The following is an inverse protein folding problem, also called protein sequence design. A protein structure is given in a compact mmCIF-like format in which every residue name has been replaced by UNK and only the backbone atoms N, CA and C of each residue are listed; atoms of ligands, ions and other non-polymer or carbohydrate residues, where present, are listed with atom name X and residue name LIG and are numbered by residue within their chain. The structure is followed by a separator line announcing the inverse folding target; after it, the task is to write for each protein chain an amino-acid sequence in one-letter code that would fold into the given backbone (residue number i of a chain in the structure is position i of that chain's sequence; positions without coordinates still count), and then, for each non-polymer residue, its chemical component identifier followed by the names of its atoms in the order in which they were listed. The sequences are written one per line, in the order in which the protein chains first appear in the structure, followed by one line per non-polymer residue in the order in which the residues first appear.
data_IF_285525706560
#
_entry.id   IF_285525706560
#
_cell.length_a   1.000
_cell.length_b   1.000
_cell.length_c   1.000
_cell.angle_alpha   90.00
_cell.angle_beta   90.00
_cell.angle_gamma   90.00
#
_symmetry.space_group_name_H-M   'P 1'
#
loop_
_entity.id
_entity.type
_entity.pdbx_description
1 polymer ?
#
# COMPACT_ATOMS: atom_id res chain seq x y z
N UNK A 1 -6.22 -8.85 -24.80
CA UNK A 1 -6.74 -7.54 -24.45
C UNK A 1 -5.80 -6.19 -24.86
N UNK A 2 -6.48 -5.30 -25.57
CA UNK A 2 -5.68 -4.35 -25.91
C UNK A 2 -5.35 -2.98 -24.70
N UNK A 3 -4.08 -2.64 -24.54
CA UNK A 3 -4.39 -1.49 -23.11
C UNK A 3 -3.27 -0.85 -23.56
N UNK A 4 -3.84 0.84 -23.23
CA UNK A 4 -3.03 2.05 -23.09
C UNK A 4 -2.64 2.32 -21.86
N UNK A 5 -1.65 2.53 -21.94
CA UNK A 5 -0.66 2.44 -20.44
C UNK A 5 0.02 3.87 -20.54
N UNK A 6 -0.26 4.72 -19.42
CA UNK A 6 0.76 5.78 -18.92
C UNK A 6 0.95 5.83 -17.21
N UNK A 7 1.42 6.79 -17.17
CA UNK A 7 2.02 6.85 -15.64
C UNK A 7 3.53 6.49 -15.52
N UNK A 8 3.72 6.63 -14.00
CA UNK A 8 4.98 6.52 -13.48
C UNK A 8 5.07 4.65 -13.01
N UNK A 9 4.24 3.90 -13.07
CA UNK A 9 3.80 2.46 -13.14
C UNK A 9 4.13 1.68 -14.44
N UNK A 10 4.16 2.84 -15.57
CA UNK A 10 3.70 2.32 -16.85
C UNK A 10 4.67 1.32 -17.35
N UNK A 11 6.11 1.62 -17.25
CA UNK A 11 7.05 0.92 -18.07
C UNK A 11 6.89 -0.55 -16.93
N UNK A 12 6.57 -0.98 -15.97
CA UNK A 12 6.87 -2.10 -14.80
C UNK A 12 5.23 -2.88 -16.00
N UNK A 13 4.36 -1.82 -15.43
CA UNK A 13 3.14 -2.79 -15.85
C UNK A 13 2.53 -3.06 -17.39
N UNK A 14 3.37 -2.19 -18.34
CA UNK A 14 3.30 -2.51 -19.56
C UNK A 14 4.48 -4.12 -19.68
N UNK A 15 5.66 -4.41 -18.52
CA UNK A 15 6.06 -5.49 -19.01
C UNK A 15 5.27 -6.87 -18.19
N UNK A 16 4.58 -6.92 -17.38
CA UNK A 16 3.57 -7.68 -16.58
C UNK A 16 2.52 -8.13 -17.78
N UNK A 17 1.89 -6.95 -18.65
CA UNK A 17 0.46 -7.40 -19.39
C UNK A 17 1.43 -8.13 -20.80
N UNK A 18 2.77 -8.00 -21.21
CA UNK A 18 3.30 -8.42 -22.51
C UNK A 18 3.73 -9.98 -22.01
N UNK A 19 3.58 -10.31 -20.83
CA UNK A 19 4.25 -11.09 -20.45
C UNK A 19 3.04 -12.48 -19.76
N UNK A 20 1.77 -11.70 -19.46
CA UNK A 20 0.59 -12.05 -19.94
C UNK A 20 -0.22 -12.43 -21.04
N UNK A 21 0.36 -12.16 -21.75
CA UNK A 21 -0.10 -12.09 -23.38
C UNK A 21 -1.07 -10.88 -23.35
N UNK A 22 -0.98 -10.03 -23.04
CA UNK A 22 -2.22 -8.79 -23.63
C UNK A 22 -0.95 -7.49 -24.49
N UNK A 23 -1.37 -7.22 -25.35
CA UNK A 23 -1.36 -5.96 -26.12
C UNK A 23 -1.09 -4.85 -25.63
N UNK A 24 0.30 -4.00 -25.50
CA UNK A 24 -0.06 -2.70 -25.24
C UNK A 24 0.06 -1.40 -26.59
N UNK A 25 -0.72 -1.46 -26.20
CA UNK A 25 -1.64 -0.01 -28.28
C UNK A 25 -1.25 1.32 -27.71
N UNK A 26 -0.71 2.37 -28.36
CA UNK A 26 -0.62 3.50 -27.78
C UNK A 26 0.38 4.13 -27.38
N UNK A 27 1.55 3.08 -27.25
CA UNK A 27 3.11 3.41 -26.19
C UNK A 27 3.14 5.19 -26.19
N UNK A 28 3.83 5.20 -25.19
CA UNK A 28 4.72 6.75 -25.18
C UNK A 28 5.91 6.56 -25.66
N UNK A 29 6.09 7.79 -25.98
CA UNK A 29 7.96 7.13 -26.76
C UNK A 29 8.95 6.50 -25.87
N UNK A 30 8.88 7.13 -24.80
CA UNK A 30 9.60 6.33 -23.41
C UNK A 30 9.19 4.80 -23.13
N UNK A 31 8.48 4.46 -23.47
CA UNK A 31 7.81 2.76 -23.35
C UNK A 31 8.27 2.04 -24.79
N UNK A 32 7.72 2.77 -25.98
CA UNK A 32 8.46 2.34 -26.82
C UNK A 32 9.83 1.96 -27.27
N UNK A 33 10.96 2.89 -26.55
CA UNK A 33 12.60 2.53 -26.35
C UNK A 33 12.57 1.51 -25.23
N UNK A 34 12.02 1.82 -24.36
CA UNK A 34 11.91 0.92 -23.38
C UNK A 34 12.28 -0.69 -23.42
N UNK A 35 11.22 -0.66 -24.23
CA UNK A 35 10.10 -2.27 -24.11
C UNK A 35 10.52 -2.72 -25.65
N UNK A 36 10.80 -2.13 -26.51
CA UNK A 36 11.21 -1.94 -28.10
C UNK A 36 9.72 -2.89 -28.60
N UNK A 37 9.23 -1.66 -28.50
CA UNK A 37 7.17 -2.26 -28.35
C UNK A 37 7.31 -2.54 -30.39
N UNK A 38 6.12 -3.11 -31.09
CA UNK A 38 5.84 -2.65 -32.24
C UNK A 38 4.99 -1.76 -32.21
N UNK A 39 4.45 -1.04 -33.40
CA UNK A 39 3.23 -0.32 -33.45
C UNK A 39 2.37 -1.54 -33.73
N UNK A 40 1.05 -1.48 -32.63
CA UNK A 40 0.13 -2.47 -32.64
C UNK A 40 -1.00 -1.32 -33.50
N UNK A 41 -1.91 -1.95 -34.15
CA UNK A 41 -2.79 -1.07 -34.77
C UNK A 41 -4.23 -1.32 -33.50
N UNK A 42 -4.81 -0.52 -33.55
CA UNK A 42 -6.69 -0.65 -32.96
C UNK A 42 -6.63 -0.07 -31.60
N UNK A 43 -8.07 0.36 -31.39
CA UNK A 43 -7.97 1.23 -30.80
C UNK A 43 -7.83 0.45 -29.08
N UNK A 44 -7.54 1.57 -27.74
CA UNK A 44 -7.59 0.80 -26.67
C UNK A 44 -8.93 -0.13 -26.37
N UNK A 45 -8.68 -0.88 -25.61
CA UNK A 45 -10.19 -1.61 -24.44
C UNK A 45 -10.08 -1.37 -23.31
N UNK A 46 -9.15 -0.89 -22.28
CA UNK A 46 -8.84 -0.34 -21.08
C UNK A 46 -7.63 0.66 -21.09
N UNK A 47 -7.80 1.88 -20.11
CA UNK A 47 -6.57 2.60 -20.14
C UNK A 47 -6.52 2.17 -18.76
N UNK A 48 -5.18 2.20 -18.77
CA UNK A 48 -4.36 2.46 -17.29
C UNK A 48 -3.61 4.13 -17.33
N UNK A 49 -3.86 4.79 -16.10
CA UNK A 49 -2.82 5.86 -15.83
C UNK A 49 -3.38 5.75 -14.17
N UNK A 50 -1.74 6.53 -13.65
CA UNK A 50 -1.75 6.58 -12.79
C UNK A 50 -3.20 7.53 -11.93
N UNK A 51 -3.23 7.12 -10.51
CA UNK A 51 -4.27 7.42 -9.61
C UNK A 51 -3.48 9.05 -8.96
N UNK A 52 -4.60 9.94 -8.99
CA UNK A 52 -4.29 11.27 -8.26
C UNK A 52 -3.78 11.03 -7.38
N UNK A 53 -3.57 9.84 -6.59
CA UNK A 53 -2.75 9.98 -5.36
C UNK A 53 -1.42 8.98 -5.51
N UNK A 54 -1.17 8.69 -6.45
CA UNK A 54 -0.15 7.95 -7.06
C UNK A 54 0.46 6.90 -6.49
N UNK A 55 -0.32 6.77 -5.72
CA UNK A 55 -0.31 5.16 -4.92
C UNK A 55 -1.31 4.01 -5.74
N UNK A 56 -1.23 4.08 -6.83
CA UNK A 56 -1.72 3.04 -7.97
C UNK A 56 -2.35 3.28 -9.29
N UNK A 57 -3.02 2.71 -9.70
CA UNK A 57 -3.65 3.26 -11.27
C UNK A 57 -5.21 3.19 -11.35
N UNK A 58 -5.52 4.18 -12.11
CA UNK A 58 -6.92 3.63 -12.50
C UNK A 58 -7.23 2.66 -13.72
N UNK A 59 -7.80 2.12 -13.47
CA UNK A 59 -8.47 1.32 -15.09
C UNK A 59 -9.85 2.14 -15.51
N UNK A 60 -9.92 2.29 -16.69
CA UNK A 60 -10.86 2.64 -17.65
C UNK A 60 -11.42 1.79 -18.36
N UNK A 61 -12.45 1.01 -18.93
CA UNK A 61 -13.24 0.19 -19.86
C UNK A 61 -14.21 -0.31 -19.19
N UNK A 62 -14.79 -1.00 -20.49
CA UNK A 62 -16.16 -1.64 -20.62
C UNK A 62 -15.88 -2.55 -18.81
N UNK A 63 -17.01 -2.47 -18.00
CA UNK A 63 -17.41 -2.87 -16.67
C UNK A 63 -16.22 -4.76 -16.50
N UNK A 64 -16.57 -5.50 -17.64
CA UNK A 64 -15.73 -7.31 -17.88
C UNK A 64 -14.51 -7.32 -17.95
N UNK A 65 -13.53 -6.15 -18.50
CA UNK A 65 -13.20 -6.11 -19.24
C UNK A 65 -11.68 -5.35 -17.92
N UNK A 66 -12.28 -4.43 -17.32
CA UNK A 66 -11.82 -3.82 -15.91
C UNK A 66 -11.98 -4.51 -14.75
N UNK A 67 -12.31 -6.11 -14.95
CA UNK A 67 -12.40 -7.17 -14.01
C UNK A 67 -11.63 -7.93 -13.89
N UNK A 68 -11.93 -8.20 -15.81
CA UNK A 68 -10.09 -9.15 -16.30
C UNK A 68 -9.27 -8.74 -16.08
N UNK A 69 -8.73 -7.60 -16.43
CA UNK A 69 -7.45 -7.11 -15.87
C UNK A 69 -7.05 -6.68 -14.39
N UNK A 70 -7.81 -5.85 -13.39
CA UNK A 70 -7.89 -6.55 -12.05
C UNK A 70 -7.55 -8.01 -11.55
N UNK A 71 -8.01 -8.86 -11.98
CA UNK A 71 -7.57 -10.18 -11.78
C UNK A 71 -6.78 -10.14 -12.11
N UNK A 72 -6.05 -10.07 -13.13
CA UNK A 72 -4.49 -9.95 -13.53
C UNK A 72 -3.88 -9.61 -12.80
N UNK A 73 -3.88 -8.45 -12.58
CA UNK A 73 -3.13 -7.32 -11.50
C UNK A 73 -3.42 -8.11 -9.98
N UNK A 74 -4.10 -7.95 -10.38
CA UNK A 74 -4.05 -9.10 -8.67
C UNK A 74 -3.49 -10.13 -8.24
N UNK A 75 -3.33 -10.93 -9.04
CA UNK A 75 -2.76 -12.17 -9.56
C UNK A 75 -0.96 -12.03 -9.54
N UNK A 76 -0.73 -11.02 -10.44
CA UNK A 76 0.82 -10.24 -10.46
C UNK A 76 1.27 -9.88 -9.00
N UNK A 77 0.11 -9.26 -8.55
CA UNK A 77 0.63 -8.39 -7.20
C UNK A 77 -0.37 -8.22 -5.95
N UNK A 78 0.33 -9.72 -5.20
CA UNK A 78 -0.43 -9.89 -4.41
C UNK A 78 -1.34 -8.87 -3.62
N UNK A 79 -0.86 -7.63 -2.74
CA UNK A 79 -1.12 -6.90 -2.20
C UNK A 79 -1.87 -5.76 -2.92
N UNK A 80 -2.01 -6.20 -3.89
CA UNK A 80 -3.18 -4.84 -5.10
C UNK A 80 -4.98 -5.16 -4.54
N UNK A 81 -4.92 -3.85 -4.28
CA UNK A 81 -6.66 -4.14 -3.73
C UNK A 81 -7.55 -2.77 -5.14
N UNK A 82 -8.40 -3.34 -4.94
CA UNK A 82 -9.82 -2.42 -5.73
C UNK A 82 -10.13 -1.29 -4.30
N UNK A 83 -10.13 0.09 -4.42
CA UNK A 83 -10.35 1.12 -3.04
C UNK A 83 -11.20 1.96 -3.70
N UNK A 84 -12.17 1.65 -4.92
CA UNK A 84 -13.06 2.33 -6.02
C UNK A 84 -13.00 1.73 -7.17
N UNK A 85 -14.48 1.91 -7.27
CA UNK A 85 -15.33 1.21 -8.77
C UNK A 85 -16.36 2.00 -8.93
N UNK A 86 -16.26 3.22 -9.91
CA UNK A 86 -17.38 3.99 -9.99
C UNK A 86 -17.90 3.93 -11.84
N UNK A 87 -19.35 4.09 -12.00
CA UNK A 87 -19.67 4.40 -13.44
C UNK A 87 -18.85 5.76 -14.21
N UNK A 88 -18.45 5.65 -15.40
CA UNK A 88 -17.83 6.54 -16.45
C UNK A 88 -18.79 7.75 -16.80
N UNK A 89 -19.16 9.16 -16.28
CA UNK A 89 -20.52 9.93 -16.18
C UNK A 89 -20.36 9.69 -18.66
N UNK A 90 -19.59 10.12 -18.84
CA UNK A 90 -19.04 10.35 -20.36
C UNK A 90 -19.25 9.16 -21.30
N UNK A 91 -19.23 7.92 -20.76
CA UNK A 91 -18.98 6.16 -21.13
C UNK A 91 -20.07 5.53 -21.09
N UNK A 92 -21.06 5.50 -21.69
CA UNK A 92 -22.25 4.14 -21.13
C UNK A 92 -21.31 2.71 -21.20
N UNK A 93 -21.26 1.98 -20.02
CA UNK A 93 -21.10 0.84 -19.52
C UNK A 93 -19.80 0.77 -19.36
N UNK A 94 -18.84 1.93 -19.72
CA UNK A 94 -17.67 2.06 -18.59
C UNK A 94 -17.53 2.37 -17.15
N UNK A 95 -16.41 1.71 -16.62
CA UNK A 95 -16.41 1.89 -15.13
C UNK A 95 -14.72 2.36 -15.05
N UNK A 96 -14.65 3.09 -13.94
CA UNK A 96 -12.95 3.82 -13.28
C UNK A 96 -12.85 2.64 -12.27
N UNK A 97 -12.26 1.56 -12.39
CA UNK A 97 -11.56 1.30 -11.03
C UNK A 97 -10.26 1.86 -10.87
N UNK A 98 -9.83 2.58 -9.15
CA UNK A 98 -9.09 2.94 -8.57
C UNK A 98 -8.34 1.25 -7.68
N UNK A 99 -7.26 0.96 -8.44
CA UNK A 99 -6.35 0.00 -7.58
C UNK A 99 -5.52 0.77 -7.29
N UNK A 100 -5.23 0.54 -5.90
CA UNK A 100 -3.89 0.60 -4.98
C UNK A 100 -2.57 -0.22 -5.17
N UNK A 101 -1.92 0.06 -5.17
CA UNK A 101 -0.11 -0.52 -5.18
C UNK A 101 0.20 -0.12 -3.96
N UNK A 102 0.33 -1.40 -2.79
CA UNK A 102 0.79 -1.15 -1.26
C UNK A 102 2.68 -2.07 -1.86
N UNK A 103 2.59 -1.83 -0.52
CA UNK A 103 4.37 -2.06 -0.68
C UNK A 103 5.10 -3.27 -1.37
N UNK A 104 4.12 -3.98 -0.74
CA UNK A 104 4.76 -5.57 -1.85
C UNK A 104 4.53 -5.66 -3.57
N UNK A 105 3.04 -4.98 -3.79
CA UNK A 105 3.49 -4.73 -4.91
C UNK A 105 3.70 -3.60 -5.95
N UNK A 106 4.73 -2.36 -4.72
CA UNK A 106 5.83 -1.72 -5.22
C UNK A 106 6.98 -2.05 -5.33
N UNK A 107 7.19 -2.98 -4.51
CA UNK A 107 8.24 -3.84 -4.78
C UNK A 107 8.43 -4.77 -5.89
N UNK A 108 7.61 -5.81 -6.20
CA UNK A 108 7.74 -6.26 -7.49
C UNK A 108 7.30 -5.33 -8.76
N UNK A 109 6.91 -4.22 -9.02
CA UNK A 109 6.74 -3.56 -9.93
C UNK A 109 8.57 -2.96 -9.64
N UNK A 110 9.00 -2.57 -8.86
CA UNK A 110 10.38 -2.26 -8.80
C UNK A 110 11.42 -2.99 -9.50
N UNK A 111 11.30 -4.35 -9.20
CA UNK A 111 12.06 -5.11 -9.60
C UNK A 111 11.64 -5.58 -10.89
N UNK A 112 10.23 -5.61 -11.95
CA UNK A 112 9.92 -6.02 -13.13
C UNK A 112 10.80 -4.79 -13.70
N UNK A 113 10.34 -3.69 -13.19
CA UNK A 113 10.96 -2.30 -14.01
C UNK A 113 12.75 -2.52 -14.22
N UNK A 114 13.00 -2.63 -12.79
CA UNK A 114 14.52 -3.20 -12.92
C UNK A 114 15.11 -4.39 -13.84
N UNK A 115 14.38 -5.08 -14.48
CA UNK A 115 14.41 -6.17 -15.40
C UNK A 115 14.57 -5.48 -16.61
N UNK A 116 14.22 -3.93 -17.03
CA UNK A 116 14.07 -3.03 -18.10
C UNK A 116 14.78 -1.93 -17.97
N UNK A 117 15.35 -1.32 -17.11
CA UNK A 117 16.08 -0.08 -17.09
C UNK A 117 16.80 0.06 -15.49
N UNK A 118 17.55 0.48 -15.34
CA UNK A 118 18.36 0.81 -14.03
C UNK A 118 17.21 1.37 -13.47
N UNK A 119 17.46 0.18 -12.01
CA UNK A 119 16.06 1.14 -10.88
C UNK A 119 16.36 0.78 -9.29
N UNK A 120 16.18 2.18 -8.98
CA UNK A 120 16.71 1.85 -7.65
C UNK A 120 15.85 1.44 -6.78
N UNK A 121 15.93 0.65 -5.28
CA UNK A 121 14.73 -0.05 -4.56
C UNK A 121 13.97 0.96 -3.73
N UNK A 122 12.78 0.83 -3.83
CA UNK A 122 11.71 1.55 -3.69
C UNK A 122 11.50 2.44 -4.66
N UNK A 123 11.87 2.54 -5.73
CA UNK A 123 11.82 3.78 -6.72
C UNK A 123 10.36 4.16 -6.85
N UNK A 124 8.98 3.65 -6.99
CA UNK A 124 8.05 3.64 -7.26
C UNK A 124 7.66 4.93 -5.81
N UNK A 125 7.65 4.54 -4.67
CA UNK A 125 7.59 4.87 -3.02
C UNK A 125 8.20 6.20 -2.79
N UNK A 126 9.42 6.17 -3.66
CA UNK A 126 10.32 7.54 -3.89
C UNK A 126 9.94 8.42 -4.73
N UNK A 127 9.79 7.81 -5.84
CA UNK A 127 9.02 8.83 -6.89
C UNK A 127 7.88 9.47 -6.57
N UNK A 128 6.96 8.93 -5.87
CA UNK A 128 6.01 9.80 -4.88
C UNK A 128 6.31 11.03 -4.35
N UNK A 129 7.57 10.73 -3.45
CA UNK A 129 8.19 12.00 -2.30
C UNK A 129 8.93 12.76 -3.24
N UNK A 130 9.71 12.66 -4.12
CA UNK A 130 10.14 13.56 -4.85
C UNK A 130 10.55 12.73 -6.12
N UNK A 131 10.41 13.08 -7.45
CA UNK A 131 10.89 12.01 -8.29
C UNK A 131 11.46 12.48 -9.18
N UNK A 132 12.59 14.42 -8.93
CA UNK A 132 13.42 14.63 -9.46
C UNK A 132 14.93 14.25 -9.43
N UNK A 133 14.53 13.99 -7.81
CA UNK A 133 15.66 13.18 -6.73
C UNK A 133 15.98 11.81 -7.42
N UNK A 134 14.85 10.93 -7.68
CA UNK A 134 14.62 9.52 -8.28
C UNK A 134 15.58 9.81 -9.85
N UNK A 135 14.96 10.31 -10.58
CA UNK A 135 15.30 10.39 -12.04
C UNK A 135 16.77 10.60 -12.24
N UNK A 136 17.33 11.75 -11.21
CA UNK A 136 18.84 12.20 -10.94
C UNK A 136 19.74 11.12 -10.68
N UNK A 137 19.05 10.53 -9.89
CA UNK A 137 19.91 9.42 -9.30
C UNK A 137 20.41 8.02 -10.29
N UNK A 138 18.87 7.58 -10.64
CA UNK A 138 19.14 6.65 -11.75
C UNK A 138 19.80 7.10 -12.77
N UNK A 139 19.80 8.71 -13.35
CA UNK A 139 20.08 9.01 -14.62
C UNK A 139 22.17 8.61 -14.36
N UNK A 140 22.55 9.16 -13.01
CA UNK A 140 23.62 8.93 -13.11
C UNK A 140 24.62 7.05 -12.18
N UNK A 141 23.29 6.23 -12.45
CA UNK A 141 23.71 5.02 -12.48
C UNK A 141 23.51 4.02 -13.48
N UNK A 142 23.29 4.85 -14.41
CA UNK A 142 23.39 4.18 -16.31
C UNK A 142 24.54 3.07 -16.23
N UNK A 143 25.68 3.82 -16.04
CA UNK A 143 27.34 2.99 -16.39
C UNK A 143 27.63 2.25 -14.74
N UNK A 144 27.10 2.38 -14.11
CA UNK A 144 27.03 1.51 -12.62
C UNK A 144 26.01 1.03 -12.06
N UNK A 145 25.93 -0.21 -12.78
CA UNK A 145 24.35 -1.23 -11.93
C UNK A 145 25.13 -1.53 -10.43
N UNK A 146 26.13 -1.47 -10.10
CA UNK A 146 26.76 -2.35 -8.96
C UNK A 146 26.09 -1.25 -7.69
N UNK A 147 26.24 0.36 -7.99
CA UNK A 147 25.76 0.50 -6.82
C UNK A 147 24.47 1.06 -7.00
N UNK A 148 23.36 0.76 -7.46
CA UNK A 148 22.06 0.82 -7.62
C UNK A 148 21.16 0.81 -5.73
N UNK A 149 21.92 -0.79 -5.54
CA UNK A 149 21.46 -0.72 -4.54
C UNK A 149 21.62 -0.09 -3.22
N UNK A 150 22.85 0.57 -2.90
CA UNK A 150 23.47 1.36 -2.03
C UNK A 150 22.73 2.97 -2.26
N UNK A 151 22.82 3.26 -3.64
CA UNK A 151 22.09 4.63 -4.02
C UNK A 151 20.95 4.71 -3.53
N UNK A 152 19.74 4.10 -3.73
CA UNK A 152 18.67 3.66 -3.29
C UNK A 152 18.26 3.24 -1.74
N UNK A 153 18.98 2.76 -0.81
CA UNK A 153 19.36 3.09 -0.05
C UNK A 153 19.49 4.41 1.52
N UNK A 154 20.59 4.75 0.32
CA UNK A 154 21.18 6.36 0.69
C UNK A 154 19.70 7.75 0.33
N UNK A 155 19.18 7.26 -0.88
CA UNK A 155 18.07 8.32 -1.28
C UNK A 155 16.92 7.63 -0.24
N UNK A 156 16.75 6.85 0.22
CA UNK A 156 15.51 6.51 1.26
C UNK A 156 15.78 6.79 2.60
N UNK A 157 17.12 7.07 2.96
CA UNK A 157 17.50 7.60 4.39
C UNK A 157 17.44 9.44 4.55
N UNK A 158 18.08 9.83 2.98
CA UNK A 158 17.74 10.98 3.10
C UNK A 158 16.32 11.93 3.10
N UNK A 159 15.86 11.49 2.12
CA UNK A 159 13.90 12.12 1.95
C UNK A 159 13.46 11.97 2.90
N UNK A 160 13.44 10.36 3.21
CA UNK A 160 11.88 9.44 4.16
C UNK A 160 12.80 9.93 5.51
N UNK A 161 13.47 9.11 6.18
CA UNK A 161 14.51 8.61 7.53
C UNK A 161 14.47 10.18 7.74
N UNK A 162 15.58 11.02 7.12
CA UNK A 162 16.00 12.01 7.98
C UNK A 162 15.28 13.19 8.01
N UNK A 163 13.86 13.11 7.17
CA UNK A 163 12.72 13.97 7.00
C UNK A 163 11.72 13.72 8.50
N UNK A 164 11.59 12.45 9.15
CA UNK A 164 10.84 11.62 9.84
C UNK A 164 11.55 12.12 11.07
N UNK A 165 12.86 11.73 11.46
CA UNK A 165 13.31 11.89 12.41
C UNK A 165 13.97 13.37 13.04
N UNK A 166 13.64 14.41 12.08
CA UNK A 166 13.62 15.64 12.72
C UNK A 166 12.02 16.41 12.89
N UNK A 167 11.10 15.17 12.87
CA UNK A 167 9.60 15.89 12.91
C UNK A 167 9.26 15.32 14.07
N UNK A 168 8.80 16.27 15.25
CA UNK A 168 8.01 15.71 16.69
C UNK A 168 6.41 15.26 16.43
N UNK A 169 5.73 14.78 14.77
CA UNK A 169 4.65 14.73 15.21
C UNK A 169 5.11 13.67 13.47
N UNK A 170 3.95 12.86 13.50
CA UNK A 170 3.73 12.09 12.01
C UNK A 170 1.96 11.87 12.10
N UNK A 171 2.07 11.37 10.89
CA UNK A 171 1.01 11.07 10.32
C UNK A 171 0.62 9.74 10.15
N UNK A 172 -0.33 9.05 10.20
CA UNK A 172 -0.54 7.75 9.85
C UNK A 172 -1.88 7.46 9.39
N UNK A 173 -1.48 7.68 7.91
CA UNK A 173 -2.67 7.15 6.81
C UNK A 173 -2.83 5.47 6.69
N UNK A 174 -4.49 5.47 7.11
CA UNK A 174 -4.90 4.19 6.93
C UNK A 174 -5.80 4.11 6.12
N UNK A 175 -4.94 3.20 4.99
CA UNK A 175 -6.21 3.55 3.92
C UNK A 175 -7.32 2.46 3.85
N UNK A 176 -8.69 2.70 3.97
CA UNK A 176 -9.76 1.54 3.86
C UNK A 176 -10.03 1.33 2.26
N UNK A 177 -10.67 -0.10 2.60
CA UNK A 177 -11.15 -0.61 1.42
C UNK A 177 -12.02 -0.73 0.44
N UNK A 178 -12.50 -0.17 -0.81
CA UNK A 178 -14.07 0.17 -1.01
C UNK A 178 -14.70 1.63 0.07
N UNK A 179 -14.30 2.13 0.49
CA UNK A 179 -14.58 3.55 1.44
C UNK A 179 -13.82 4.85 1.08
N UNK A 180 -14.50 5.92 1.81
CA UNK A 180 -13.45 6.86 1.03
C UNK A 180 -12.59 7.18 2.35
N UNK A 181 -11.63 7.54 1.82
CA UNK A 181 -9.96 7.80 2.54
C UNK A 181 -10.16 8.61 3.78
N UNK A 182 -10.12 8.16 4.89
CA UNK A 182 -10.34 8.65 6.22
C UNK A 182 -9.18 9.83 6.29
N UNK A 183 -9.75 11.05 7.14
CA UNK A 183 -8.85 11.87 7.37
C UNK A 183 -7.41 11.08 8.51
N UNK A 184 -6.63 11.61 7.93
CA UNK A 184 -4.97 10.70 8.07
C UNK A 184 -5.13 11.11 9.85
N UNK A 185 -4.34 10.65 10.74
CA UNK A 185 -4.17 10.90 12.18
C UNK A 185 -3.08 11.79 12.69
N UNK A 186 -2.86 12.50 13.28
CA UNK A 186 -1.12 13.21 13.68
C UNK A 186 -1.41 12.45 14.64
N UNK A 187 0.10 11.72 15.50
CA UNK A 187 0.64 11.36 16.25
C UNK A 187 1.86 12.10 16.87
N UNK A 188 1.91 12.05 17.74
CA UNK A 188 3.21 12.37 18.92
C UNK A 188 4.86 11.68 18.87
N UNK A 189 5.56 11.71 17.95
CA UNK A 189 6.67 10.74 17.78
C UNK A 189 7.55 10.66 19.15
N UNK A 190 7.22 9.62 19.57
CA UNK A 190 8.22 9.43 20.90
C UNK A 190 9.68 8.36 20.60
N UNK A 191 9.54 7.70 20.03
CA UNK A 191 10.74 6.89 19.55
C UNK A 191 10.78 6.60 17.77
N UNK A 192 12.07 6.99 17.71
CA UNK A 192 12.31 6.79 16.00
C UNK A 192 13.47 5.79 15.93
N UNK A 193 13.83 5.39 14.89
CA UNK A 193 14.95 4.39 14.41
C UNK A 193 14.84 3.91 12.93
N UNK A 194 16.16 3.70 12.22
CA UNK A 194 15.81 3.49 10.89
C UNK A 194 15.36 1.97 10.43
N UNK A 195 14.32 1.41 11.20
CA UNK A 195 13.48 -0.20 11.29
C UNK A 195 11.99 0.81 11.53
N UNK A 196 11.70 1.93 12.28
CA UNK A 196 10.55 2.20 12.62
C UNK A 196 10.68 2.79 13.64
N UNK A 197 8.98 3.95 13.95
CA UNK A 197 8.97 4.22 15.13
C UNK A 197 7.80 4.12 15.93
N UNK A 198 7.51 4.56 17.07
CA UNK A 198 6.70 4.68 18.50
C UNK A 198 6.01 6.49 18.89
N UNK A 199 4.87 6.01 18.86
CA UNK A 199 3.64 7.48 19.04
C UNK A 199 2.86 7.05 20.19
N UNK A 200 2.60 8.06 20.30
CA UNK A 200 1.43 8.56 21.16
C UNK A 200 0.57 9.58 21.10
N UNK A 201 -1.07 9.19 21.01
CA UNK A 201 -1.87 10.01 20.93
C UNK A 201 -3.19 9.80 21.63
N UNK A 202 -3.37 10.97 22.34
CA UNK A 202 -4.62 10.81 23.14
C UNK A 202 -6.23 10.48 22.48
N UNK A 203 -6.68 9.50 23.44
CA UNK A 203 -8.32 9.53 22.80
C UNK A 203 -9.13 10.00 24.00
N UNK A 204 -10.38 10.34 22.77
CA UNK A 204 -10.84 11.62 23.84
C UNK A 204 -12.48 10.97 23.97
N UNK A 205 -12.62 10.31 22.66
CA UNK A 205 -14.39 10.26 22.36
C UNK A 205 -14.03 8.42 21.86
N UNK A 206 -15.24 7.64 21.92
CA UNK A 206 -15.44 6.40 20.99
C UNK A 206 -15.60 4.96 22.03
N UNK A 207 -15.86 3.38 21.26
CA UNK A 207 -16.25 2.68 21.91
C UNK A 207 -14.57 1.70 21.45
N UNK A 208 -13.81 0.76 22.66
CA UNK A 208 -12.86 0.11 21.94
C UNK A 208 -14.01 -1.29 21.78
N UNK A 209 -14.34 -1.78 20.48
CA UNK A 209 -15.06 -2.64 19.92
C UNK A 209 -14.52 -3.92 20.19
N UNK A 210 -13.19 -4.66 19.93
CA UNK A 210 -11.90 -5.56 20.76
C UNK A 210 -12.52 -5.57 22.23
N UNK A 211 -12.56 -4.73 22.91
CA UNK A 211 -12.03 -4.60 24.29
C UNK A 211 -13.74 -4.28 25.30
N UNK A 212 -14.69 -4.09 24.63
CA UNK A 212 -16.24 -3.85 24.53
C UNK A 212 -15.89 -2.93 26.03
N UNK A 213 -15.15 -1.80 26.14
CA UNK A 213 -15.39 -0.77 26.80
C UNK A 213 -15.42 0.75 26.08
N UNK A 214 -15.87 1.54 26.99
CA UNK A 214 -15.71 3.16 25.93
C UNK A 214 -14.12 3.56 26.75
N UNK A 215 -13.70 4.52 25.30
CA UNK A 215 -12.77 5.49 25.46
C UNK A 215 -13.46 6.30 26.99
N UNK A 216 -12.39 6.78 27.31
CA UNK A 216 -12.29 7.95 28.81
C UNK A 216 -11.69 8.60 28.52
N UNK A 217 -11.56 9.89 29.12
CA UNK A 217 -10.99 11.24 28.91
C UNK A 217 -9.58 11.04 29.55
N UNK A 218 -8.39 11.19 29.17
CA UNK A 218 -7.63 11.07 29.38
C UNK A 218 -6.67 9.73 28.62
N UNK A 219 -7.52 8.74 28.51
CA UNK A 219 -6.91 7.62 27.59
C UNK A 219 -5.78 8.11 26.50
N UNK A 220 -4.93 6.98 25.81
CA UNK A 220 -4.01 7.49 25.41
C UNK A 220 -3.28 5.69 24.28
N UNK A 221 -3.65 5.95 23.32
CA UNK A 221 -2.50 4.83 22.63
C UNK A 221 -1.26 4.84 22.55
N UNK A 222 0.11 3.84 22.57
CA UNK A 222 0.68 3.68 22.10
C UNK A 222 0.94 2.97 20.51
N UNK A 223 1.40 3.69 19.79
CA UNK A 223 1.62 2.92 18.52
C UNK A 223 3.15 2.69 18.19
N UNK A 224 3.26 1.26 17.51
CA UNK A 224 4.23 0.98 17.23
C UNK A 224 4.58 0.65 15.83
N UNK A 225 4.87 1.21 15.36
CA UNK A 225 5.32 1.24 13.31
C UNK A 225 6.62 0.51 13.12
N UNK A 226 6.53 -0.87 12.31
CA UNK A 226 7.63 -0.53 11.66
C UNK A 226 7.72 -0.74 10.28
N UNK A 227 8.49 -0.93 9.14
CA UNK A 227 8.68 -0.55 7.86
C UNK A 227 8.71 -2.21 7.66
N UNK A 228 8.00 -2.30 6.77
CA UNK A 228 7.52 -3.41 5.86
C UNK A 228 6.53 -4.74 6.58
N UNK A 229 6.10 -3.98 8.19
CA UNK A 229 5.42 -5.07 8.80
C UNK A 229 3.88 -5.13 8.52
N UNK A 230 3.35 -6.38 8.72
CA UNK A 230 2.11 -6.76 8.07
C UNK A 230 1.30 -6.52 9.03
N UNK A 231 0.90 -5.79 10.36
CA UNK A 231 0.42 -5.60 11.37
C UNK A 231 1.00 -4.65 12.18
N UNK A 232 0.48 -3.19 12.35
CA UNK A 232 0.09 -2.19 13.54
C UNK A 232 0.01 -2.79 14.70
N UNK A 233 1.16 -2.37 15.88
CA UNK A 233 0.56 -2.85 17.27
C UNK A 233 0.06 -1.54 18.06
N UNK A 234 -1.11 -1.54 18.40
CA UNK A 234 -1.85 -0.32 19.67
C UNK A 234 -1.66 -1.09 20.67
N UNK A 235 -1.31 -0.13 21.58
CA UNK A 235 -1.82 -0.82 23.51
C UNK A 235 -2.01 0.41 23.92
N UNK A 236 -3.67 0.26 24.22
CA UNK A 236 -4.09 1.40 25.14
C UNK A 236 -4.01 1.34 26.51
N UNK A 237 -4.16 2.46 27.17
CA UNK A 237 -3.95 3.06 28.18
C UNK A 237 -4.84 3.38 28.79
N UNK A 238 -5.53 3.62 30.56
CA UNK A 238 -6.20 5.04 30.90
C UNK A 238 -5.32 5.70 31.42
N UNK A 239 -6.06 7.13 31.62
CA UNK A 239 -5.45 8.02 32.11
C UNK A 239 -4.21 8.04 32.87
N UNK A 240 -4.82 6.97 33.68
CA UNK A 240 -4.11 6.61 34.81
C UNK A 240 -2.59 6.02 34.46
N UNK A 241 -2.30 5.36 33.21
CA UNK A 241 -1.59 4.69 33.16
C UNK A 241 -1.90 3.02 33.01
N UNK A 242 -3.08 2.41 33.56
CA UNK A 242 -3.65 1.15 33.56
C UNK A 242 -3.52 0.59 31.84
N UNK A 243 -3.01 -1.25 31.91
CA UNK A 243 -3.51 -1.31 30.77
C UNK A 243 -4.72 -1.59 30.15
N UNK A 244 -5.44 -1.18 29.07
CA UNK A 244 -6.77 -1.30 28.77
C UNK A 244 -6.98 -2.54 27.53
N UNK A 245 -5.86 -2.63 26.64
CA UNK A 245 -5.99 -3.71 25.98
C UNK A 245 -4.62 -3.84 24.91
N UNK A 246 -4.95 -4.59 23.97
CA UNK A 246 -3.14 -4.58 23.23
C UNK A 246 -4.23 -5.01 21.89
N UNK A 247 -4.13 -4.51 19.91
CA UNK A 247 -4.48 -4.47 19.18
C UNK A 247 -3.75 -5.09 18.29
N UNK A 248 -3.52 -6.04 17.21
CA UNK A 248 -2.68 -5.93 16.26
C UNK A 248 -3.58 -5.68 14.83
N UNK A 249 -3.68 -4.64 14.10
CA UNK A 249 -3.97 -4.57 13.04
C UNK A 249 -3.54 -5.08 11.67
N UNK A 250 -3.94 -6.25 11.49
CA UNK A 250 -3.44 -6.74 10.23
C UNK A 250 -3.45 -5.69 8.80
N UNK A 251 -2.38 -5.74 8.36
CA UNK A 251 -2.83 -4.74 7.02
C UNK A 251 -1.53 -4.96 6.32
N UNK A 252 -1.45 -4.60 4.74
CA UNK A 252 -0.28 -4.54 3.59
C UNK A 252 0.50 -3.86 4.24
N UNK A 253 1.95 -4.40 3.91
CA UNK A 253 3.62 -4.02 4.26
C UNK A 253 3.38 -2.51 4.90
N UNK A 254 3.72 -1.92 5.91
CA UNK A 254 3.97 -0.72 6.06
C UNK A 254 4.39 0.31 5.55
N UNK A 255 4.35 1.14 4.72
CA UNK A 255 5.58 2.37 4.11
C UNK A 255 5.16 3.37 5.27
N UNK A 256 6.99 3.70 5.10
CA UNK A 256 7.44 4.90 5.67
C UNK A 256 7.32 6.42 5.42
N UNK A 257 6.03 6.96 5.32
CA UNK A 257 6.41 8.64 4.59
C UNK A 257 7.75 9.83 5.19
N UNK A 258 7.76 10.74 4.41
CA UNK A 258 8.57 11.55 4.98
C UNK A 258 7.61 12.11 6.13
N UNK A 259 6.44 12.04 5.90
CA UNK A 259 4.96 12.49 7.19
C UNK A 259 4.61 11.57 7.99
N UNK A 260 5.40 10.05 7.94
CA UNK A 260 4.98 9.71 9.02
C UNK A 260 4.62 8.17 8.44
N UNK A 261 3.71 7.07 8.36
CA UNK A 261 3.82 6.00 7.60
C UNK A 261 1.74 5.66 7.23
N UNK A 262 2.10 4.72 5.94
CA UNK A 262 0.64 4.49 5.27
C UNK A 262 1.27 2.90 5.17
N UNK A 263 -0.71 2.42 5.28
CA UNK A 263 -1.34 0.93 4.90
C UNK A 263 -2.37 1.15 4.36
N UNK A 264 -2.27 -0.17 3.76
CA UNK A 264 -3.91 -0.74 3.67
C UNK A 264 -4.18 -1.56 4.73
N UNK A 265 -5.76 -0.76 5.25
CA UNK A 265 -5.76 -1.97 6.75
C UNK A 265 -6.88 -3.07 6.20
N UNK A 266 -6.62 -4.41 6.65
CA UNK A 266 -7.31 -5.85 5.48
C UNK A 266 -8.19 -5.65 6.79
N UNK A 267 -9.23 -5.28 7.28
CA UNK A 267 -10.15 -5.22 8.54
C UNK A 267 -10.22 -6.73 9.41
N UNK A 268 -8.83 -7.21 9.45
CA UNK A 268 -8.54 -8.03 10.71
C UNK A 268 -7.81 -7.53 11.48
N UNK A 269 -8.23 -7.83 12.91
CA UNK A 269 -7.75 -7.52 14.29
C UNK A 269 -6.95 -8.59 14.89
N UNK A 270 -5.71 -8.45 15.37
CA UNK A 270 -5.59 -9.94 16.70
C UNK A 270 -6.36 -8.74 18.46
N UNK A 271 -6.81 -9.30 18.89
CA UNK A 271 -6.97 -8.43 20.04
C UNK A 271 -6.57 -9.01 21.48
N UNK A 272 -6.33 -8.74 22.54
CA UNK A 272 -6.08 -9.17 23.67
C UNK A 272 -6.26 -8.36 24.73
N UNK A 273 -7.33 -8.81 25.97
CA UNK A 273 -7.74 -8.07 26.96
C UNK A 273 -6.26 -8.58 28.09
N UNK A 274 -6.50 -6.93 29.08
CA UNK A 274 -5.66 -7.82 30.22
C UNK A 274 -5.63 -8.99 30.83
N UNK A 275 -5.35 -9.81 31.38
CA UNK A 275 -5.11 -11.34 31.80
C UNK A 275 -5.84 -12.16 30.74
N UNK A 276 -6.18 -11.94 29.25
CA UNK A 276 -6.68 -12.53 28.70
C UNK A 276 -5.76 -13.95 27.70
N UNK A 277 -6.55 -14.51 27.03
CA UNK A 277 -6.06 -15.09 25.71
C UNK A 277 -6.63 -14.08 24.60
N UNK A 278 -5.51 -13.85 23.90
CA UNK A 278 -5.81 -12.82 22.23
C UNK A 278 -6.49 -14.35 21.53
N UNK A 279 -7.76 -13.35 20.72
CA UNK A 279 -8.55 -13.64 19.86
C UNK A 279 -8.97 -12.51 18.45
N UNK A 280 -9.00 -13.47 17.41
CA UNK A 280 -9.66 -12.61 16.22
C UNK A 280 -10.89 -12.07 16.43
N UNK A 281 -10.66 -10.66 15.60
CA UNK A 281 -11.20 -9.77 15.50
C UNK A 281 -11.95 -9.14 13.95
N UNK A 282 -13.45 -9.37 13.60
CA UNK A 282 -13.66 -8.90 11.92
C UNK A 282 -13.40 -9.67 10.97
N UNK A 283 -13.41 -11.01 11.12
CA UNK A 283 -12.96 -11.87 9.70
C UNK A 283 -13.83 -12.02 8.63
N UNK A 284 -15.37 -11.34 8.66
CA UNK A 284 -16.01 -11.41 7.64
C UNK A 284 -16.58 -10.26 7.16
N UNK A 285 -15.52 -9.24 7.36
CA UNK A 285 -15.47 -7.88 6.30
C UNK A 285 -14.24 -8.40 5.40
N UNK A 286 -13.28 -9.06 6.17
CA UNK A 286 -12.23 -9.37 5.10
C UNK A 286 -12.92 -9.93 3.98
N UNK A 287 -13.38 -11.38 4.84
CA UNK A 287 -14.15 -12.24 3.49
C UNK A 287 -15.21 -11.77 2.36
N UNK A 288 -16.23 -10.68 3.04
CA UNK A 288 -16.60 -10.18 2.10
C UNK A 288 -16.08 -9.29 0.98
N UNK A 289 -14.63 -8.66 1.46
CA UNK A 289 -14.31 -7.60 0.40
C UNK A 289 -13.34 -8.97 -0.72
N UNK A 290 -13.37 -10.03 0.22
CA UNK A 290 -12.42 -10.88 -0.86
C UNK A 290 -13.56 -11.75 -1.99
N UNK A 291 -14.81 -11.77 -1.14
CA UNK A 291 -15.69 -12.58 -2.54
C UNK A 291 -16.24 -11.36 -3.31
N UNK A 292 -16.25 -9.85 -3.30
CA UNK A 292 -16.62 -8.57 -4.52
C UNK A 292 -15.54 -8.43 -4.74
N UNK A 293 -14.05 -8.85 -4.69
CA UNK A 293 -13.26 -8.69 -5.66
C UNK A 293 -12.17 -7.62 -5.46
N UNK A 294 -12.62 -7.10 -3.97
CA UNK A 294 -11.82 -6.22 -3.53
C UNK A 294 -10.58 -6.26 -3.06
N UNK A 295 -10.46 -7.35 -2.82
CA UNK A 295 -9.00 -8.13 -1.91
C UNK A 295 -8.79 -9.60 -2.53
N UNK A 296 -7.47 -9.69 -3.14
CA UNK A 296 -7.53 -11.00 -3.70
C UNK A 296 -7.76 -12.01 -2.49
N UNK A 297 -7.74 -13.28 -3.17
CA UNK A 297 -7.89 -14.21 -2.14
C UNK A 297 -6.48 -15.31 -1.91
N UNK A 298 -5.38 -14.53 -2.84
CA UNK A 298 -3.90 -14.73 -2.15
C UNK A 298 -3.68 -13.84 -1.36
N UNK A 299 -4.38 -12.15 -0.61
CA UNK A 299 -4.07 -11.30 -0.18
C UNK A 299 -4.87 -11.97 1.80
N UNK A 300 -5.96 -12.04 0.83
CA UNK A 300 -6.72 -12.83 1.80
C UNK A 300 -6.22 -14.00 2.96
N UNK A 301 -5.94 -15.13 2.02
CA UNK A 301 -4.97 -16.19 3.04
C UNK A 301 -3.88 -15.60 3.21
N UNK A 302 -2.88 -14.65 3.14
CA UNK A 302 -1.93 -13.91 3.88
C UNK A 302 -2.52 -12.89 4.72
N UNK A 303 -3.42 -12.54 5.07
CA UNK A 303 -3.76 -11.66 6.03
C UNK A 303 -4.22 -12.42 7.26
N UNK A 304 -5.05 -13.57 6.40
CA UNK A 304 -5.51 -14.46 7.62
C UNK A 304 -4.08 -15.29 8.50
N UNK A 305 -3.27 -15.34 7.63
CA UNK A 305 -1.81 -16.48 8.47
C UNK A 305 -1.09 -15.75 9.05
N UNK A 306 -1.21 -14.50 8.45
CA UNK A 306 -0.28 -12.97 9.76
C UNK A 306 -1.30 -12.77 11.06
N UNK A 307 -2.55 -12.78 10.80
CA UNK A 307 -3.42 -12.87 11.87
C UNK A 307 -3.34 -14.11 12.78
N UNK A 308 -3.12 -15.21 12.78
CA UNK A 308 -3.01 -16.69 13.33
C UNK A 308 -2.00 -16.52 13.86
N UNK A 309 -0.22 -16.18 13.11
CA UNK A 309 0.74 -16.54 13.79
C UNK A 309 1.05 -15.00 14.74
N UNK A 310 0.53 -14.02 14.63
CA UNK A 310 0.29 -13.60 16.05
C UNK A 310 -0.35 -13.80 17.12
N UNK A 311 -1.49 -14.40 17.09
CA UNK A 311 -2.83 -14.86 17.85
C UNK A 311 -1.86 -16.24 18.68
N UNK A 312 -1.03 -17.02 18.00
CA UNK A 312 0.03 -18.07 18.29
C UNK A 312 0.65 -17.12 18.92
N UNK A 313 1.95 -16.11 18.53
CA UNK A 313 2.45 -15.56 19.29
C UNK A 313 2.12 -15.53 20.70
N UNK A 314 0.92 -14.90 20.44
CA UNK A 314 0.53 -13.61 21.91
C UNK A 314 -0.09 -14.83 22.76
N UNK A 315 -0.44 -16.05 22.63
CA UNK A 315 -1.07 -17.47 23.56
C UNK A 315 0.21 -17.78 24.23
N UNK A 316 1.41 -18.17 23.52
CA UNK A 316 2.30 -18.79 24.08
C UNK A 316 2.87 -18.19 25.62
#
# INVERSE_FOLDING_TARGET
MRVKISGMYGTALARLLLEGGHEVVEPTAELKDRLKLPEVQGAAQTILQDRYSLHGVDILGETELVWELLRFLQLQLTDAVLVRLDPEEDRDGWVRAGVEFPGAAKEVLDRVRGSVVPTIPKHHRLRIVNWRAVKSCEQALKDDPSSIQQAGIKLFQELVLGSLGRGGSVRLEHVRVGARPARPREATLIEFSTEGFVVKRRLSQGWYDGLEMPIEEGDYAITEIREGAWSVRHVYYSGTGALKGEYHNVNTPVEMYPYGARYVDLEIDVVRRPGEKAFLLDRERLELLAREGYVSENLRNKALQVAHNILERLNR
#
